data_IF_208428020335
#
_entry.id   IF_208428020335
#
_cell.length_a   1.000
_cell.length_b   1.000
_cell.length_c   1.000
_cell.angle_alpha   90.00
_cell.angle_beta   90.00
_cell.angle_gamma   90.00
#
_symmetry.space_group_name_H-M   'P 1'
#
loop_
_entity.id
_entity.type
_entity.pdbx_description
1 polymer ?
#
# COMPACT_ATOMS: atom_id res chain seq x y z
N UNK A 1 48.50 -48.05 27.42
CA UNK A 1 47.29 -48.57 27.70
C UNK A 1 46.59 -47.69 26.42
N UNK A 2 46.47 -48.63 25.19
CA UNK A 2 45.74 -47.96 24.52
C UNK A 2 44.41 -48.14 23.86
N UNK A 3 43.08 -47.47 24.57
CA UNK A 3 41.96 -47.90 24.35
C UNK A 3 41.27 -47.46 22.59
N UNK A 4 41.46 -48.88 21.79
CA UNK A 4 40.65 -48.57 20.84
C UNK A 4 39.35 -48.92 20.99
N UNK A 5 37.98 -47.91 20.68
CA UNK A 5 37.31 -48.02 20.49
C UNK A 5 36.72 -48.94 19.30
N UNK A 6 36.12 -50.28 19.83
CA UNK A 6 35.53 -50.99 19.12
C UNK A 6 34.77 -50.46 17.72
N UNK A 7 35.24 -50.12 16.59
CA UNK A 7 34.37 -49.57 15.65
C UNK A 7 32.89 -50.24 15.45
N UNK A 8 31.99 -49.37 15.10
CA UNK A 8 30.36 -49.79 14.51
C UNK A 8 29.92 -51.21 13.79
N UNK A 9 30.13 -52.23 13.70
CA UNK A 9 29.56 -53.38 13.25
C UNK A 9 28.94 -52.82 11.80
N UNK A 10 29.20 -54.07 10.78
CA UNK A 10 28.77 -53.98 9.49
C UNK A 10 27.01 -53.66 9.96
N UNK A 11 26.79 -54.80 10.74
CA UNK A 11 24.99 -54.59 11.04
C UNK A 11 24.81 -53.31 11.24
N UNK A 12 25.12 -52.95 12.64
CA UNK A 12 24.95 -51.58 13.07
C UNK A 12 24.67 -50.15 12.10
N UNK A 13 25.55 -50.18 10.72
CA UNK A 13 25.84 -49.44 10.07
C UNK A 13 24.13 -49.45 9.12
N UNK A 14 24.15 -50.92 8.91
CA UNK A 14 23.68 -51.36 8.17
C UNK A 14 21.66 -51.00 8.52
N UNK A 15 21.90 -50.90 10.12
CA UNK A 15 20.90 -50.41 10.88
C UNK A 15 20.18 -48.74 10.64
N UNK A 16 21.34 -48.09 10.79
CA UNK A 16 21.67 -46.90 11.08
C UNK A 16 20.93 -46.37 9.01
N UNK A 17 21.71 -47.04 8.21
CA UNK A 17 21.34 -46.56 7.49
C UNK A 17 20.05 -47.07 6.65
N UNK A 18 19.42 -47.93 7.01
CA UNK A 18 18.02 -48.11 6.87
C UNK A 18 16.91 -47.37 7.80
N UNK A 19 17.10 -47.13 8.77
CA UNK A 19 16.72 -45.87 9.81
C UNK A 19 16.59 -44.68 9.13
N UNK A 20 18.09 -44.37 8.57
CA UNK A 20 17.43 -42.83 7.82
C UNK A 20 16.95 -42.63 6.33
N UNK A 21 16.95 -43.96 5.94
CA UNK A 21 16.34 -43.91 4.58
C UNK A 21 14.68 -43.95 5.13
N UNK A 22 14.16 -44.43 6.00
CA UNK A 22 12.70 -44.84 6.52
C UNK A 22 12.47 -43.09 6.79
N UNK A 23 13.08 -42.29 7.63
CA UNK A 23 13.09 -40.79 8.10
C UNK A 23 12.61 -40.18 6.73
N UNK A 24 13.89 -40.70 5.33
CA UNK A 24 13.59 -39.34 4.60
C UNK A 24 13.08 -39.89 3.78
N UNK A 25 12.32 -41.39 3.77
CA UNK A 25 11.00 -41.55 2.97
C UNK A 25 9.74 -41.19 3.83
N UNK A 26 9.50 -41.41 5.27
CA UNK A 26 8.46 -40.95 5.96
C UNK A 26 8.24 -39.26 6.24
N UNK A 27 8.99 -38.20 5.51
CA UNK A 27 9.11 -36.83 5.49
C UNK A 27 8.46 -36.54 3.90
N UNK A 28 9.10 -37.42 2.86
CA UNK A 28 8.71 -37.29 1.81
C UNK A 28 7.20 -37.68 1.48
N UNK A 29 6.47 -38.74 2.27
CA UNK A 29 5.29 -39.28 2.12
C UNK A 29 4.25 -38.60 2.73
N UNK A 30 4.84 -38.00 4.16
CA UNK A 30 4.21 -37.15 5.40
C UNK A 30 4.27 -35.77 4.91
N UNK A 31 4.10 -35.01 4.18
CA UNK A 31 4.25 -33.47 4.21
C UNK A 31 3.04 -33.15 5.08
N UNK A 32 3.02 -32.82 5.79
CA UNK A 32 2.14 -31.52 6.41
C UNK A 32 2.29 -30.38 6.22
N UNK A 33 1.10 -30.12 5.30
CA UNK A 33 0.74 -28.39 5.19
C UNK A 33 0.34 -28.01 6.37
N UNK A 34 1.22 -27.30 7.12
CA UNK A 34 0.40 -26.29 8.11
C UNK A 34 0.36 -25.00 7.37
N UNK A 35 -1.15 -24.65 7.44
CA UNK A 35 -1.77 -23.60 6.86
C UNK A 35 -0.87 -22.48 7.78
N UNK A 36 -0.79 -21.17 7.18
CA UNK A 36 0.35 -19.96 7.94
C UNK A 36 -1.21 -19.44 9.09
N UNK A 37 -1.30 -18.53 10.10
CA UNK A 37 -2.51 -18.27 10.82
C UNK A 37 -2.86 -17.15 9.95
N UNK A 38 -4.01 -17.16 9.41
CA UNK A 38 -5.51 -16.47 9.17
C UNK A 38 -4.97 -16.98 7.65
N UNK A 39 -4.84 -17.96 7.38
CA UNK A 39 -4.93 -18.12 5.77
C UNK A 39 -6.10 -17.75 5.28
N UNK A 40 -7.96 -18.23 6.30
CA UNK A 40 -8.72 -17.88 5.26
C UNK A 40 -8.95 -16.30 5.15
N UNK A 41 -8.85 -15.69 5.96
CA UNK A 41 -8.82 -13.59 5.59
C UNK A 41 -7.68 -13.63 4.48
N UNK A 42 -6.71 -14.30 4.74
CA UNK A 42 -5.92 -13.98 3.34
C UNK A 42 -6.12 -14.38 2.32
N UNK A 43 -6.61 -15.20 1.89
CA UNK A 43 -7.24 -16.20 0.95
C UNK A 43 -8.95 -15.68 0.43
N UNK A 44 -9.52 -14.85 1.56
CA UNK A 44 -10.53 -14.19 1.17
C UNK A 44 -10.06 -12.63 0.68
N UNK A 45 -9.22 -12.10 1.15
CA UNK A 45 -8.23 -10.86 0.71
C UNK A 45 -8.01 -10.76 -0.69
N UNK A 46 -7.62 -11.89 -1.15
CA UNK A 46 -6.16 -12.02 -2.40
C UNK A 46 -7.62 -12.23 -2.95
N UNK A 47 -8.64 -13.04 -3.01
CA UNK A 47 -9.68 -13.18 -3.93
C UNK A 47 -10.71 -11.97 -4.17
N UNK A 48 -10.91 -11.18 -3.53
CA UNK A 48 -11.80 -9.82 -3.89
C UNK A 48 -10.39 -8.70 -4.39
N UNK A 49 -9.34 -8.92 -4.14
CA UNK A 49 -8.26 -8.44 -4.90
C UNK A 49 -8.30 -8.35 -6.64
N UNK A 50 -8.44 -9.51 -6.41
CA UNK A 50 -8.53 -10.13 -7.64
C UNK A 50 -9.84 -9.90 -8.82
N UNK A 51 -10.86 -10.06 -8.02
CA UNK A 51 -12.17 -9.61 -8.44
C UNK A 51 -12.11 -7.78 -8.70
N UNK A 52 -11.57 -7.29 -7.92
CA UNK A 52 -11.10 -5.40 -8.11
C UNK A 52 -10.42 -5.53 -9.14
N UNK A 53 -9.06 -6.54 -9.55
CA UNK A 53 -8.78 -6.19 -10.55
C UNK A 53 -9.00 -6.42 -11.97
N UNK A 54 -10.12 -7.31 -11.87
CA UNK A 54 -11.16 -7.68 -13.05
C UNK A 54 -12.11 -6.93 -13.45
N UNK A 55 -12.46 -6.12 -12.49
CA UNK A 55 -13.26 -4.89 -12.16
C UNK A 55 -13.15 -3.36 -13.42
N UNK A 56 -11.54 -3.31 -12.90
CA UNK A 56 -10.79 -2.37 -13.57
C UNK A 56 -10.47 -2.56 -14.94
N UNK A 57 -10.20 -3.84 -15.21
CA UNK A 57 -9.55 -4.33 -16.42
C UNK A 57 -10.92 -3.99 -17.29
N UNK A 58 -12.11 -4.57 -17.25
CA UNK A 58 -13.32 -4.19 -17.64
C UNK A 58 -13.57 -2.65 -18.22
N UNK A 59 -13.62 -1.91 -16.69
CA UNK A 59 -13.78 -0.41 -16.46
C UNK A 59 -12.72 -0.10 -17.95
N UNK A 60 -11.82 -0.12 -18.15
CA UNK A 60 -11.11 0.29 -18.91
C UNK A 60 -11.11 -0.19 -20.46
N UNK A 61 -11.44 -1.63 -20.48
CA UNK A 61 -12.14 -1.81 -21.93
C UNK A 61 -13.25 -1.21 -23.19
N UNK A 62 -14.36 -0.53 -21.30
CA UNK A 62 -15.71 -0.67 -21.94
C UNK A 62 -15.32 0.96 -22.13
N UNK A 63 -14.25 2.32 -21.70
CA UNK A 63 -13.65 2.97 -21.90
C UNK A 63 -13.05 3.32 -23.21
N UNK A 64 -12.57 1.81 -23.89
CA UNK A 64 -11.93 2.26 -25.23
C UNK A 64 -10.30 2.68 -24.37
N UNK A 65 -9.63 2.28 -24.04
CA UNK A 65 -8.75 2.71 -23.48
C UNK A 65 -7.59 1.35 -23.97
N UNK A 66 -6.95 1.83 -24.74
CA UNK A 66 -5.39 0.72 -25.28
C UNK A 66 -5.16 -0.17 -24.43
N UNK A 67 -4.91 -1.45 -24.66
CA UNK A 67 -3.86 -2.51 -23.88
C UNK A 67 -2.75 -2.24 -24.30
N UNK A 68 -1.76 -2.23 -23.54
CA UNK A 68 -0.46 -1.65 -23.81
C UNK A 68 0.48 -3.21 -23.38
N UNK A 69 0.07 -4.12 -24.23
CA UNK A 69 0.63 -5.34 -24.42
C UNK A 69 1.46 -5.47 -24.17
N UNK A 70 2.50 -4.82 -24.49
CA UNK A 70 4.33 -4.66 -24.45
C UNK A 70 5.02 -4.61 -22.89
N UNK A 71 4.11 -3.75 -22.65
CA UNK A 71 4.57 -3.07 -21.07
C UNK A 71 3.43 -3.59 -19.55
N UNK A 72 2.15 -4.21 -20.07
CA UNK A 72 1.62 -4.64 -19.67
C UNK A 72 0.75 -6.48 -19.89
N UNK A 73 1.93 -6.89 -19.80
CA UNK A 73 1.53 -8.39 -20.47
C UNK A 73 0.85 -9.21 -19.99
N UNK A 74 0.46 -8.53 -18.93
CA UNK A 74 -0.98 -9.95 -17.84
C UNK A 74 -2.21 -9.07 -18.44
N UNK A 75 -2.16 -8.02 -19.12
CA UNK A 75 -3.48 -7.18 -19.75
C UNK A 75 -4.09 -7.05 -18.64
N UNK A 76 -3.93 -5.94 -17.47
CA UNK A 76 -3.96 -5.69 -16.26
C UNK A 76 -5.01 -4.18 -16.76
N UNK A 77 -4.71 -3.81 -17.74
CA UNK A 77 -4.66 -2.55 -17.65
C UNK A 77 -4.60 -1.53 -16.44
N UNK A 78 -3.98 -1.76 -15.55
CA UNK A 78 -3.63 -0.85 -14.59
C UNK A 78 -2.07 -0.39 -14.62
N UNK A 79 -1.51 -0.80 -15.58
CA UNK A 79 0.24 -0.14 -16.64
C UNK A 79 -0.49 0.82 -17.30
N UNK A 80 0.07 2.08 -16.89
CA UNK A 80 -0.03 4.04 -17.74
C UNK A 80 0.92 3.86 -18.47
N UNK A 81 1.15 5.04 -18.82
CA UNK A 81 2.31 5.78 -20.29
C UNK A 81 3.71 5.90 -18.86
N UNK A 82 4.35 5.83 -19.51
CA UNK A 82 5.95 6.24 -19.56
C UNK A 82 5.34 7.86 -19.35
N UNK A 83 4.65 8.44 -19.92
CA UNK A 83 4.65 9.93 -19.78
C UNK A 83 3.00 10.40 -20.15
N UNK A 84 2.61 11.22 -19.42
CA UNK A 84 1.13 11.85 -19.41
C UNK A 84 1.23 13.54 -18.87
N UNK A 85 0.27 13.92 -19.61
CA UNK A 85 -0.02 15.46 -19.03
C UNK A 85 0.13 15.44 -17.21
N UNK A 86 -0.47 14.42 -16.59
CA UNK A 86 -0.50 13.88 -15.25
C UNK A 86 0.63 13.19 -14.52
N UNK A 87 1.16 13.14 -15.57
CA UNK A 87 3.04 11.93 -14.90
C UNK A 87 3.45 13.30 -13.72
N UNK A 88 3.52 12.83 -12.40
CA UNK A 88 4.49 14.04 -11.65
C UNK A 88 6.23 13.23 -10.95
N UNK A 89 5.94 12.34 -11.77
CA UNK A 89 7.54 12.11 -10.85
C UNK A 89 7.89 10.45 -11.59
N UNK A 90 9.04 9.95 -11.87
CA UNK A 90 9.46 9.02 -12.19
C UNK A 90 8.92 7.89 -11.46
N UNK A 91 8.98 6.41 -12.24
CA UNK A 91 7.96 5.36 -11.54
C UNK A 91 9.08 4.26 -12.10
N UNK A 92 9.32 2.76 -11.86
CA UNK A 92 9.84 1.22 -12.46
C UNK A 92 8.89 1.03 -12.64
N UNK A 93 9.33 0.97 -14.07
CA UNK A 93 7.82 -0.38 -15.08
C UNK A 93 7.75 -1.88 -14.32
N UNK A 94 9.23 -2.45 -13.59
CA UNK A 94 9.12 -3.55 -13.29
C UNK A 94 8.20 -4.01 -12.00
N UNK A 95 8.39 -2.58 -11.05
CA UNK A 95 7.98 -2.20 -10.09
C UNK A 95 6.35 -2.29 -9.84
N UNK A 96 5.81 -1.74 -11.09
CA UNK A 96 4.41 -1.62 -11.22
C UNK A 96 3.46 -2.82 -11.80
N UNK A 97 4.51 -3.69 -12.76
CA UNK A 97 4.63 -5.11 -12.98
C UNK A 97 4.04 -5.80 -12.05
N UNK A 98 5.31 -5.71 -11.06
CA UNK A 98 4.90 -6.74 -9.97
C UNK A 98 3.77 -6.28 -9.13
N UNK A 99 3.44 -5.20 -8.66
CA UNK A 99 2.01 -5.24 -8.01
C UNK A 99 1.36 -5.82 -8.76
N UNK A 100 1.23 -6.05 -9.73
CA UNK A 100 -0.08 -6.15 -10.48
C UNK A 100 -0.30 -8.22 -10.24
N UNK A 101 -0.63 -8.39 -8.65
CA UNK A 101 -0.55 -9.50 -7.86
C UNK A 101 -1.63 -9.37 -6.59
N UNK A 102 -2.53 -10.30 -7.21
CA UNK A 102 -3.97 -10.19 -5.83
C UNK A 102 -3.02 -10.85 -4.40
N UNK A 103 -2.08 -11.54 -4.34
CA UNK A 103 -1.91 -12.26 -3.50
C UNK A 103 -0.89 -10.92 -2.56
N UNK A 104 -0.90 -9.83 -2.72
CA UNK A 104 -0.33 -8.62 -1.97
C UNK A 104 -1.21 -8.34 -0.96
N UNK A 105 -2.88 -8.64 -1.27
CA UNK A 105 -3.79 -8.65 -0.29
C UNK A 105 -3.69 -9.42 1.07
N UNK A 106 -3.13 -10.46 0.96
CA UNK A 106 -2.69 -11.63 1.54
C UNK A 106 -1.70 -10.75 2.74
N UNK A 107 -0.54 -10.49 2.01
CA UNK A 107 0.45 -9.47 2.87
C UNK A 107 0.13 -8.44 3.82
N UNK A 108 -0.81 -7.84 3.33
CA UNK A 108 -1.62 -6.49 4.33
C UNK A 108 -2.42 -7.22 4.99
N UNK A 109 -3.09 -8.41 5.13
CA UNK A 109 -3.54 -8.81 6.41
C UNK A 109 -2.64 -9.46 7.29
N UNK A 110 -1.47 -9.73 6.99
CA UNK A 110 -0.40 -10.59 7.52
C UNK A 110 -0.30 -9.09 8.61
N UNK A 111 0.03 -8.06 7.59
CA UNK A 111 0.72 -6.95 8.85
C UNK A 111 -0.43 -6.33 9.61
N UNK A 112 -1.66 -6.28 9.30
CA UNK A 112 -2.91 -5.68 9.99
C UNK A 112 -3.28 -6.56 11.34
N UNK A 113 -3.08 -7.75 11.30
CA UNK A 113 -3.35 -9.01 12.43
C UNK A 113 -1.72 -8.82 12.92
N UNK A 114 -0.84 -8.45 12.83
CA UNK A 114 0.67 -8.23 13.34
C UNK A 114 0.40 -6.95 14.51
N UNK A 115 -0.12 -5.82 14.23
CA UNK A 115 -0.52 -4.61 14.55
C UNK A 115 -1.68 -4.81 15.46
N UNK A 116 -2.60 -6.45 15.63
CA UNK A 116 -3.63 -6.24 16.20
C UNK A 116 -4.46 -6.01 15.92
N UNK A 117 -4.96 -5.25 14.44
CA UNK A 117 -6.03 -4.63 14.42
C UNK A 117 -7.61 -5.43 14.36
N UNK A 118 -8.44 -5.08 15.13
CA UNK A 118 -9.29 -5.47 14.74
C UNK A 118 -10.67 -4.78 14.17
N UNK A 119 -12.53 -5.84 13.63
CA UNK A 119 -12.93 -5.61 12.50
C UNK A 119 -13.71 -4.30 13.78
N UNK A 120 -14.16 -3.06 12.95
CA UNK A 120 -14.70 -1.67 13.43
C UNK A 120 -13.39 -0.84 13.92
N UNK A 121 -12.39 -1.20 13.76
CA UNK A 121 -11.13 -0.20 14.17
C UNK A 121 -11.04 1.02 13.12
N UNK A 122 -10.67 2.27 13.38
CA UNK A 122 -10.41 3.03 12.38
C UNK A 122 -9.20 3.22 11.08
N UNK A 123 -8.72 2.80 10.56
CA UNK A 123 -7.39 2.83 10.17
C UNK A 123 -7.51 4.49 9.17
N UNK A 124 -6.26 5.00 9.15
CA UNK A 124 -5.91 6.37 8.04
C UNK A 124 -5.47 5.93 6.90
N UNK A 125 -5.73 6.33 5.76
CA UNK A 125 -5.19 6.18 4.63
C UNK A 125 -4.52 6.78 3.74
N UNK A 126 -3.63 6.75 3.61
CA UNK A 126 -3.20 7.65 2.37
C UNK A 126 -2.40 6.89 0.94
N UNK A 127 -3.75 7.54 -0.05
CA UNK A 127 -3.02 6.48 -1.55
C UNK A 127 -2.67 7.56 -2.88
N UNK A 128 -2.37 7.02 -3.81
CA UNK A 128 -2.23 8.26 -4.61
C UNK A 128 -2.61 7.25 -6.14
N UNK A 129 -2.55 7.90 -7.34
CA UNK A 129 -2.58 6.92 -8.47
C UNK A 129 -1.41 6.49 -8.72
N UNK A 130 0.10 6.60 -8.35
CA UNK A 130 1.13 5.69 -8.55
C UNK A 130 1.14 4.21 -8.40
N UNK A 131 0.30 3.56 -7.55
CA UNK A 131 0.14 1.99 -6.94
C UNK A 131 -1.09 1.71 -7.49
N UNK A 132 -2.07 1.59 -8.52
CA UNK A 132 -3.36 1.67 -8.39
C UNK A 132 -3.58 -0.06 -7.79
N UNK A 133 -2.66 -0.88 -8.12
CA UNK A 133 -3.20 -2.35 -7.42
C UNK A 133 -2.71 -2.74 -6.23
N UNK A 134 -1.98 -1.39 -6.02
CA UNK A 134 -1.36 -1.85 -4.43
C UNK A 134 -2.57 -0.96 -3.66
N UNK A 135 -3.14 -0.38 -4.27
CA UNK A 135 -4.36 0.63 -3.63
C UNK A 135 -5.85 -0.18 -3.55
N UNK A 136 -5.53 -1.22 -4.51
CA UNK A 136 -6.60 -2.24 -4.22
C UNK A 136 -6.65 -3.43 -3.20
N UNK A 137 -5.08 -4.02 -3.56
CA UNK A 137 -4.15 -5.04 -2.27
C UNK A 137 -4.95 -4.37 -0.65
N UNK A 138 -4.56 -3.10 -0.20
CA UNK A 138 -4.95 -2.12 0.40
C UNK A 138 -6.48 -2.51 1.25
N UNK A 139 -7.28 -1.99 0.00
CA UNK A 139 -9.11 -1.95 0.14
C UNK A 139 -9.46 -3.37 0.81
N UNK A 140 -9.00 -4.50 -0.48
CA UNK A 140 -9.15 -5.72 -0.20
C UNK A 140 -9.25 -6.49 1.18
N UNK A 141 -8.02 -6.06 1.32
CA UNK A 141 -7.43 -6.69 3.41
C UNK A 141 -8.15 -5.71 3.62
N UNK A 142 -8.67 -4.78 4.06
CA UNK A 142 -9.50 -3.64 4.62
C UNK A 142 -11.35 -4.38 4.90
N UNK A 143 -11.07 -4.23 3.52
CA UNK A 143 -12.70 -4.75 3.90
C UNK A 143 -12.97 -6.17 4.14
N UNK A 144 -12.08 -7.17 3.88
CA UNK A 144 -12.49 -8.99 4.47
C UNK A 144 -12.14 -8.47 6.38
N UNK A 145 -11.22 -7.83 6.38
CA UNK A 145 -11.19 -7.66 7.87
C UNK A 145 -12.19 -6.68 8.60
N UNK A 146 -13.51 -6.51 7.76
CA UNK A 146 -14.18 -5.53 8.10
C UNK A 146 -13.21 -3.87 8.95
N UNK A 147 -12.59 -3.32 8.34
CA UNK A 147 -11.63 -2.31 9.00
C UNK A 147 -12.15 -1.13 8.51
N UNK A 148 -12.60 -0.01 9.09
CA UNK A 148 -13.12 0.95 8.70
C UNK A 148 -11.60 2.07 8.30
N UNK A 149 -11.63 2.51 7.06
CA UNK A 149 -11.05 3.28 6.53
C UNK A 149 -11.41 4.76 6.42
N UNK A 150 -10.46 6.02 6.48
CA UNK A 150 -10.48 7.21 6.32
C UNK A 150 -9.29 7.42 5.32
N UNK A 151 -9.62 7.74 4.10
CA UNK A 151 -9.14 7.58 3.05
C UNK A 151 -8.39 8.91 2.53
N UNK A 152 -7.34 9.54 2.08
CA UNK A 152 -6.79 10.13 1.71
C UNK A 152 -6.44 10.33 0.07
N UNK A 153 -6.33 10.72 -0.63
CA UNK A 153 -6.16 10.20 -2.23
C UNK A 153 -5.31 11.70 -2.80
N UNK A 154 -4.32 11.38 -3.70
CA UNK A 154 -3.69 12.14 -4.48
C UNK A 154 -3.70 11.99 -5.75
N UNK A 155 -4.44 12.75 -6.71
CA UNK A 155 -4.80 12.45 -8.17
C UNK A 155 -3.68 12.23 -9.06
N UNK A 156 -2.74 13.00 -9.08
CA UNK A 156 -1.22 12.45 -10.18
C UNK A 156 -0.70 11.39 -9.75
N UNK A 157 0.34 10.68 -10.80
CA UNK A 157 0.63 9.34 -10.82
C UNK A 157 1.97 9.37 -11.36
N UNK A 158 2.85 8.68 -10.84
CA UNK A 158 4.07 8.42 -11.42
C UNK A 158 4.22 7.69 -12.45
N UNK A 159 4.96 8.00 -13.58
CA UNK A 159 5.24 6.94 -14.50
C UNK A 159 4.98 5.71 -14.49
N UNK A 160 3.67 5.12 -15.66
CA UNK A 160 3.21 3.82 -15.07
C UNK A 160 2.10 3.49 -14.39
N UNK A 161 2.07 4.49 -13.42
CA UNK A 161 1.12 4.50 -12.91
C UNK A 161 -0.06 4.72 -13.45
N UNK A 162 -1.65 4.99 -13.01
CA UNK A 162 -3.09 5.47 -13.28
C UNK A 162 -2.46 7.15 -13.61
N UNK A 163 -1.85 7.06 -14.60
CA UNK A 163 -1.67 8.38 -15.16
C UNK A 163 -2.31 8.72 -16.79
N UNK A 164 -3.32 8.16 -16.62
CA UNK A 164 -4.12 8.55 -17.77
C UNK A 164 -5.57 9.65 -17.62
N UNK A 165 -5.46 10.68 -18.16
CA UNK A 165 -5.79 11.60 -17.55
C UNK A 165 -7.43 11.51 -17.66
N UNK A 166 -7.87 10.45 -18.68
CA UNK A 166 -9.60 10.03 -18.98
C UNK A 166 -9.89 8.90 -17.80
N UNK A 167 -8.64 8.09 -16.93
CA UNK A 167 -9.08 7.12 -16.20
C UNK A 167 -8.08 6.90 -14.73
N UNK A 168 -8.04 7.91 -14.13
CA UNK A 168 -7.30 8.04 -12.90
C UNK A 168 -7.41 7.28 -11.69
N UNK A 169 -6.70 7.26 -10.44
CA UNK A 169 -7.34 6.59 -9.51
C UNK A 169 -8.44 6.64 -9.29
N UNK A 170 -8.83 7.76 -8.74
CA UNK A 170 -10.51 8.56 -8.72
C UNK A 170 -11.64 8.13 -9.81
N UNK A 171 -11.24 7.85 -10.72
CA UNK A 171 -12.56 6.97 -11.54
C UNK A 171 -12.53 5.13 -11.37
N UNK A 172 -10.74 5.26 -10.90
CA UNK A 172 -10.76 3.03 -10.43
C UNK A 172 -11.76 3.58 -9.15
N UNK A 173 -11.30 4.03 -8.32
CA UNK A 173 -12.23 4.30 -6.99
C UNK A 173 -13.52 4.27 -7.43
N UNK A 174 -14.28 5.03 -7.98
CA UNK A 174 -15.73 5.20 -8.21
C UNK A 174 -15.87 4.06 -8.92
N UNK A 175 -15.58 3.61 -9.50
CA UNK A 175 -15.91 2.27 -10.44
C UNK A 175 -15.97 0.87 -9.22
N UNK A 176 -14.84 0.77 -8.30
CA UNK A 176 -14.85 -0.02 -7.34
C UNK A 176 -16.39 -0.07 -6.52
N UNK A 177 -16.37 1.34 -5.86
CA UNK A 177 -17.64 1.44 -6.10
C UNK A 177 -18.79 1.55 -6.46
N UNK A 178 -19.00 1.96 -7.47
CA UNK A 178 -20.37 1.54 -8.23
C UNK A 178 -20.47 0.12 -8.59
N UNK A 179 -19.77 -1.04 -8.50
CA UNK A 179 -19.80 -2.16 -8.56
C UNK A 179 -19.84 -2.77 -7.42
N UNK A 180 -20.14 -2.48 -6.33
CA UNK A 180 -20.39 -2.45 -4.70
C UNK A 180 -18.68 -3.93 -4.71
N UNK A 181 -17.66 -3.42 -5.03
CA UNK A 181 -16.28 -4.39 -4.54
C UNK A 181 -16.52 -3.82 -3.02
N UNK A 182 -15.85 -2.73 -3.04
CA UNK A 182 -16.02 -1.63 -1.77
C UNK A 182 -16.95 -0.79 -1.81
N UNK A 183 -17.02 -0.18 -0.29
CA UNK A 183 -18.21 0.62 -0.09
C UNK A 183 -17.17 2.15 0.03
N UNK A 184 -16.03 2.09 -0.32
CA UNK A 184 -15.61 3.15 0.13
C UNK A 184 -14.96 4.30 -1.05
N UNK A 185 -15.10 5.20 -0.54
CA UNK A 185 -14.66 6.89 -1.21
C UNK A 185 -13.63 7.71 -0.48
N UNK A 186 -12.77 7.99 -0.87
CA UNK A 186 -11.92 9.30 -0.53
C UNK A 186 -12.46 10.28 -0.07
N UNK A 187 -12.26 10.50 1.49
CA UNK A 187 -13.09 11.72 2.09
C UNK A 187 -12.62 13.12 1.43
N UNK A 188 -11.49 13.15 1.16
CA UNK A 188 -10.81 14.11 0.43
C UNK A 188 -9.58 13.48 -0.33
N UNK A 189 -8.84 14.71 -1.30
CA UNK A 189 -8.25 14.28 -2.51
C UNK A 189 -7.11 15.78 -2.48
N UNK A 190 -5.88 15.41 -2.82
CA UNK A 190 -5.16 16.26 -3.25
C UNK A 190 -4.52 16.64 -4.98
N UNK A 191 -4.18 17.49 -5.71
CA UNK A 191 -3.43 17.46 -7.00
C UNK A 191 -2.34 16.31 -6.62
N UNK A 192 -1.90 15.92 -6.16
CA UNK A 192 -0.40 15.39 -5.61
C UNK A 192 1.02 15.72 -6.25
N UNK A 193 1.67 14.72 -6.67
CA UNK A 193 3.25 15.60 -6.81
C UNK A 193 4.49 16.02 -5.82
N UNK A 194 4.89 16.97 -6.01
CA UNK A 194 5.50 17.23 -5.48
C UNK A 194 4.79 18.55 -4.13
N UNK A 195 4.86 18.44 -2.92
CA UNK A 195 3.80 19.43 -1.82
C UNK A 195 2.68 19.22 -2.29
N UNK A 196 1.58 18.05 -2.72
CA UNK A 196 0.56 17.98 -3.03
C UNK A 196 -0.18 18.90 -4.43
N UNK A 197 0.64 20.01 -4.84
CA UNK A 197 0.01 20.88 -5.38
C UNK A 197 0.72 20.55 -6.73
N UNK A 198 0.99 19.75 -7.74
CA UNK A 198 1.32 18.99 -8.48
C UNK A 198 2.86 20.03 -8.95
N UNK A 199 3.28 20.59 -8.37
CA UNK A 199 4.88 21.11 -8.62
C UNK A 199 5.55 20.41 -9.65
N UNK A 200 5.93 21.01 -11.10
CA UNK A 200 6.51 20.36 -12.34
C UNK A 200 5.63 20.06 -13.22
N UNK A 201 4.25 20.04 -13.23
CA UNK A 201 2.96 19.74 -13.99
C UNK A 201 2.94 20.98 -14.91
N UNK A 202 2.55 20.86 -16.43
CA UNK A 202 2.05 22.00 -16.81
C UNK A 202 0.29 22.42 -16.77
N UNK A 203 0.54 23.84 -17.06
CA UNK A 203 -1.15 24.20 -16.00
C UNK A 203 -2.33 23.08 -16.83
N UNK A 204 -2.02 22.94 -17.80
CA UNK A 204 -3.09 21.80 -18.78
C UNK A 204 -3.06 20.75 -17.83
N UNK A 205 -2.03 20.10 -17.60
CA UNK A 205 -1.73 18.54 -16.60
C UNK A 205 -2.39 19.31 -15.34
N UNK A 206 -2.13 20.29 -14.44
CA UNK A 206 -2.91 20.40 -13.10
C UNK A 206 -4.98 20.70 -13.58
N UNK A 207 -5.18 21.27 -14.76
CA UNK A 207 -6.66 21.37 -14.95
C UNK A 207 -7.21 20.13 -15.32
N UNK A 208 -6.20 18.84 -15.98
CA UNK A 208 -6.46 17.88 -16.12
C UNK A 208 -6.77 17.19 -14.73
N UNK A 209 -5.59 17.16 -13.71
CA UNK A 209 -6.52 16.70 -12.44
C UNK A 209 -7.84 17.50 -11.65
N UNK A 210 -7.61 18.34 -11.49
CA UNK A 210 -8.52 19.14 -11.28
C UNK A 210 -10.27 18.64 -11.73
N UNK A 211 -10.34 18.62 -13.27
CA UNK A 211 -11.14 17.76 -13.69
C UNK A 211 -11.74 16.71 -13.10
N UNK A 212 -10.33 15.75 -13.12
CA UNK A 212 -10.19 14.15 -12.46
C UNK A 212 -10.88 14.67 -11.00
N UNK A 213 -10.83 15.53 -10.13
CA UNK A 213 -11.35 15.71 -8.72
C UNK A 213 -12.78 16.10 -8.59
N UNK A 214 -13.12 16.98 -9.69
CA UNK A 214 -14.15 17.73 -9.78
C UNK A 214 -15.52 16.17 -10.52
N UNK A 215 -15.21 15.56 -11.50
CA UNK A 215 -16.00 14.29 -11.60
C UNK A 215 -16.12 13.16 -11.37
N UNK A 216 -15.47 13.01 -10.52
CA UNK A 216 -15.33 12.19 -9.09
C UNK A 216 -15.78 12.47 -7.90
N UNK A 217 -16.91 13.81 -7.64
CA UNK A 217 -16.90 14.45 -6.53
C UNK A 217 -16.40 14.54 -5.37
N UNK A 218 -15.40 14.35 -5.30
CA UNK A 218 -14.34 13.92 -4.00
C UNK A 218 -13.90 15.50 -3.56
N UNK A 219 -14.04 15.99 -2.44
CA UNK A 219 -13.62 17.33 -2.08
C UNK A 219 -12.25 17.70 -2.23
N UNK A 220 -11.90 18.49 -2.28
CA UNK A 220 -10.39 19.31 -2.68
C UNK A 220 -9.75 19.42 -1.15
N UNK A 221 -8.45 18.93 -0.74
CA UNK A 221 -8.17 19.24 0.29
C UNK A 221 -8.00 20.21 0.75
N UNK A 222 -7.25 21.25 0.28
CA UNK A 222 -7.09 23.09 0.16
C UNK A 222 -8.89 23.67 0.28
N UNK A 223 -9.75 22.63 0.20
CA UNK A 223 -10.71 23.73 0.35
C UNK A 223 -11.57 23.22 1.71
N UNK A 224 -11.00 22.16 2.34
CA UNK A 224 -11.69 21.50 3.18
C UNK A 224 -11.74 22.53 4.45
N UNK A 225 -12.91 23.76 4.85
CA UNK A 225 -12.17 24.52 6.00
C UNK A 225 -12.00 23.72 7.01
N UNK A 226 -11.77 23.98 8.34
CA UNK A 226 -11.47 23.58 9.61
C UNK A 226 -13.16 23.47 10.36
N UNK A 227 -13.34 22.30 11.24
CA UNK A 227 -14.46 22.73 12.09
C UNK A 227 -14.06 23.49 13.30
N UNK A 228 -14.51 24.57 13.06
CA UNK A 228 -14.54 25.27 13.95
C UNK A 228 -15.64 25.49 15.49
N UNK A 229 -16.42 24.43 15.38
CA UNK A 229 -16.53 23.79 16.89
C UNK A 229 -16.03 23.27 17.32
N UNK A 230 -14.69 22.56 17.09
CA UNK A 230 -14.02 21.90 17.39
C UNK A 230 -12.50 22.48 17.90
N UNK A 231 -12.05 23.69 16.98
CA UNK A 231 -11.32 24.38 16.92
C UNK A 231 -11.17 25.50 18.28
N UNK A 232 -12.42 25.70 18.54
CA UNK A 232 -12.77 26.40 19.90
C UNK A 232 -12.25 25.54 21.31
N UNK A 233 -11.84 24.12 21.02
CA UNK A 233 -11.94 23.34 21.97
C UNK A 233 -10.52 23.08 22.44
N UNK A 234 -9.68 23.60 21.45
CA UNK A 234 -8.07 23.56 21.13
C UNK A 234 -7.51 25.31 21.50
N UNK A 235 -7.93 25.77 22.56
CA UNK A 235 -7.88 27.30 22.54
C UNK A 235 -6.02 27.47 21.65
N UNK A 236 -5.50 28.35 21.45
CA UNK A 236 -4.83 29.46 21.63
C UNK A 236 -3.63 29.37 22.62
N UNK A 237 -2.95 28.80 21.99
CA UNK A 237 -1.42 29.54 22.88
C UNK A 237 0.11 29.51 21.81
N UNK A 238 0.52 30.77 21.44
CA UNK A 238 2.22 30.98 20.88
C UNK A 238 2.43 30.60 19.72
N UNK A 239 2.53 31.60 18.78
CA UNK A 239 2.88 31.76 17.98
C UNK A 239 4.85 31.52 17.87
N UNK A 240 5.30 30.47 17.44
CA UNK A 240 7.26 30.19 17.75
C UNK A 240 7.28 30.66 16.29
N UNK A 241 8.68 31.11 16.99
CA UNK A 241 9.25 31.82 15.48
C UNK A 241 10.14 30.82 14.52
N UNK A 242 9.98 30.76 12.99
CA UNK A 242 10.09 29.77 12.05
C UNK A 242 11.38 29.75 11.95
N UNK A 243 12.34 28.69 11.77
CA UNK A 243 13.53 28.38 11.40
C UNK A 243 13.35 28.42 9.93
N UNK A 244 14.26 28.93 8.91
CA UNK A 244 14.57 29.06 7.73
C UNK A 244 14.79 27.73 6.88
N UNK A 245 14.55 27.79 5.75
CA UNK A 245 14.47 26.63 5.03
C UNK A 245 13.48 25.38 5.07
N UNK A 246 13.00 24.67 4.77
CA UNK A 246 11.87 24.43 3.70
C UNK A 246 10.40 24.07 4.38
N UNK A 247 9.48 25.38 4.05
CA UNK A 247 8.50 25.23 4.66
C UNK A 247 6.80 24.87 3.77
N UNK A 248 7.86 23.78 3.04
CA UNK A 248 6.37 23.46 2.03
C UNK A 248 5.60 22.04 2.13
N UNK A 249 5.63 21.26 2.99
CA UNK A 249 5.19 20.30 3.87
C UNK A 249 4.82 20.00 4.68
N UNK A 250 4.64 20.87 5.43
CA UNK A 250 4.30 21.40 7.06
C UNK A 250 2.66 21.26 7.23
N UNK A 251 2.57 22.64 6.08
CA UNK A 251 1.00 22.99 6.07
C UNK A 251 0.01 21.82 5.52
N UNK A 252 0.59 21.08 4.37
CA UNK A 252 -0.49 19.73 4.13
C UNK A 252 -0.44 18.70 4.82
N UNK A 253 0.56 17.90 5.59
CA UNK A 253 0.82 17.25 6.05
C UNK A 253 -0.29 17.37 7.60
N UNK A 254 -0.37 18.88 7.98
CA UNK A 254 -1.02 19.49 9.39
C UNK A 254 -2.31 19.32 8.63
N UNK A 255 -2.97 19.51 7.47
CA UNK A 255 -4.06 20.00 6.57
C UNK A 255 -4.52 18.15 6.85
N UNK A 256 -4.26 16.88 6.06
CA UNK A 256 -4.00 15.78 6.50
C UNK A 256 -4.25 15.24 7.55
N UNK A 257 -3.87 15.26 8.05
CA UNK A 257 -3.65 14.78 9.78
C UNK A 257 -5.26 15.60 10.35
N UNK A 258 -5.29 17.10 10.17
CA UNK A 258 -6.56 17.44 10.48
C UNK A 258 -7.83 16.32 9.79
N UNK A 259 -7.81 16.44 8.86
CA UNK A 259 -8.78 15.82 8.01
C UNK A 259 -9.18 14.79 8.58
N UNK A 260 -7.99 13.57 9.09
CA UNK A 260 -8.08 12.43 9.32
C UNK A 260 -8.54 12.27 10.99
N UNK A 261 -8.15 13.25 11.69
CA UNK A 261 -8.92 13.30 13.42
C UNK A 261 -10.09 14.25 13.07
N UNK A 262 -10.59 15.04 12.47
CA UNK A 262 -12.10 15.17 12.47
C UNK A 262 -12.74 14.43 11.92
N UNK A 263 -12.38 13.54 10.70
CA UNK A 263 -13.31 12.45 10.18
C UNK A 263 -13.41 10.91 11.05
N UNK A 264 -12.14 10.49 11.75
CA UNK A 264 -12.37 10.30 12.92
C UNK A 264 -13.59 10.10 14.14
N UNK A 265 -13.62 11.46 14.19
CA UNK A 265 -14.58 12.24 15.51
C UNK A 265 -13.88 12.06 16.76
N UNK A 266 -14.56 10.86 17.67
CA UNK A 266 -14.11 10.35 18.96
C UNK A 266 -13.28 8.81 18.80
N UNK A 267 -13.41 8.35 17.83
CA UNK A 267 -12.80 7.23 17.28
C UNK A 267 -11.37 7.27 17.27
N UNK A 268 -10.28 6.22 18.05
CA UNK A 268 -9.37 6.23 17.64
C UNK A 268 -8.64 5.90 16.48
N UNK A 269 -7.77 6.32 15.74
CA UNK A 269 -7.22 5.94 14.82
C UNK A 269 -5.69 5.07 14.97
N UNK A 270 -6.11 3.61 15.04
CA UNK A 270 -5.45 2.27 15.13
C UNK A 270 -3.76 2.46 14.07
N UNK A 271 -3.90 2.92 13.06
CA UNK A 271 -2.73 2.41 12.53
C UNK A 271 -2.65 3.64 10.77
N UNK A 272 -1.78 4.38 10.35
CA UNK A 272 -1.89 4.70 9.12
C UNK A 272 -1.19 4.26 8.41
N UNK A 273 -2.10 3.41 7.02
CA UNK A 273 -1.51 3.11 5.61
C UNK A 273 -1.16 4.19 4.74
N UNK A 274 0.38 4.16 4.60
CA UNK A 274 0.53 4.62 2.94
C UNK A 274 0.85 3.76 2.30
N UNK A 275 0.43 4.14 0.64
CA UNK A 275 0.60 3.94 -0.32
C UNK A 275 1.63 4.21 -1.48
N UNK A 276 2.86 4.19 -1.18
CA UNK A 276 4.07 4.73 -2.51
C UNK A 276 4.63 5.62 -1.58
N UNK A 277 5.22 6.83 -2.56
CA UNK A 277 6.47 7.45 -2.35
C UNK A 277 6.13 8.92 -2.33
N UNK A 278 4.54 9.74 -1.90
CA UNK A 278 4.76 10.65 -2.34
C UNK A 278 4.93 11.35 -1.12
N UNK A 279 5.54 12.63 -1.73
CA UNK A 279 6.48 13.84 -0.73
C UNK A 279 5.74 14.37 0.03
N UNK A 280 4.86 14.68 0.50
CA UNK A 280 3.92 14.80 2.11
C UNK A 280 3.51 13.65 3.03
N UNK A 281 3.39 12.30 1.94
CA UNK A 281 3.10 11.23 2.85
C UNK A 281 4.26 10.65 3.76
N UNK A 282 5.87 10.62 3.36
CA UNK A 282 7.01 10.02 3.42
C UNK A 282 8.10 11.06 3.78
N UNK A 283 7.86 11.80 2.89
CA UNK A 283 9.16 12.79 2.89
C UNK A 283 9.47 12.55 1.59
N UNK A 284 10.93 13.68 1.58
CA UNK A 284 11.62 13.66 0.77
C UNK A 284 12.90 12.16 0.13
N UNK A 285 13.98 12.02 -0.83
CA UNK A 285 14.67 11.03 -0.17
C UNK A 285 15.22 10.92 1.05
N UNK A 286 15.38 11.54 1.93
CA UNK A 286 16.02 10.72 3.29
C UNK A 286 14.35 10.17 3.81
N UNK A 287 13.62 10.85 3.75
CA UNK A 287 12.17 10.27 4.11
C UNK A 287 12.40 8.16 3.67
N UNK A 288 12.53 8.55 2.58
CA UNK A 288 11.85 7.74 1.89
C UNK A 288 12.96 6.03 2.23
N UNK A 289 14.12 6.57 3.08
CA UNK A 289 15.19 5.54 3.16
C UNK A 289 15.34 4.79 4.70
N UNK A 290 14.19 6.09 5.45
CA UNK A 290 14.48 5.32 7.18
C UNK A 290 13.12 4.87 7.36
N UNK A 291 12.10 5.15 6.47
CA UNK A 291 10.78 4.53 7.29
C UNK A 291 11.00 2.67 6.23
N UNK A 292 11.12 2.01 6.60
CA UNK A 292 10.89 0.85 5.96
C UNK A 292 9.46 0.07 5.67
N UNK A 293 9.93 -0.62 4.17
CA UNK A 293 8.81 -1.46 3.82
C UNK A 293 8.04 -2.21 4.42
N UNK A 294 6.61 -2.29 4.84
CA UNK A 294 5.99 -3.15 6.36
C UNK A 294 5.43 -1.94 7.14
N UNK A 295 5.66 -3.13 8.46
CA UNK A 295 4.91 -2.26 9.82
C UNK A 295 6.25 -1.51 10.58
N UNK A 296 6.13 -0.13 10.42
CA UNK A 296 6.49 0.89 11.42
C UNK A 296 5.97 0.80 12.80
N UNK A 297 6.36 0.18 13.70
CA UNK A 297 6.30 0.06 15.14
C UNK A 297 6.44 1.67 16.08
N UNK A 298 7.08 2.17 15.70
CA UNK A 298 7.57 3.19 16.41
C UNK A 298 8.44 3.68 15.16
N UNK A 299 8.74 5.35 15.76
CA UNK A 299 9.74 6.67 15.18
C UNK A 299 11.40 5.56 14.49
N UNK A 300 11.67 6.06 12.98
CA UNK A 300 12.98 5.61 13.57
C UNK A 300 14.07 6.65 14.00
N UNK A 301 15.12 6.33 14.04
CA UNK A 301 16.31 7.07 14.66
C UNK A 301 16.71 8.37 13.89
N UNK A 302 16.75 9.51 14.75
CA UNK A 302 16.46 10.76 13.70
C UNK A 302 15.89 11.17 13.28
N UNK A 303 14.26 11.35 13.39
CA UNK A 303 13.29 11.67 12.79
C UNK A 303 13.23 12.98 12.79
N UNK A 304 13.53 13.52 14.10
CA UNK A 304 13.54 14.85 14.55
C UNK A 304 14.43 15.89 12.90
N UNK A 305 14.91 15.32 12.37
CA UNK A 305 15.98 15.58 11.37
C UNK A 305 15.51 15.69 9.84
N UNK A 306 14.47 14.72 9.53
CA UNK A 306 14.10 14.82 8.67
C UNK A 306 12.44 15.53 8.41
N UNK A 307 12.54 15.67 7.36
CA UNK A 307 11.21 16.41 6.74
C UNK A 307 9.64 15.95 7.34
N UNK A 308 8.72 17.01 7.45
CA UNK A 308 7.44 16.21 8.15
C UNK A 308 6.89 15.97 6.95
N UNK A 309 6.16 14.67 7.66
CA UNK A 309 5.59 13.72 7.23
C UNK A 309 4.35 13.02 7.74
N UNK A 310 3.10 12.78 6.79
CA UNK A 310 2.03 12.25 7.44
C UNK A 310 2.39 10.65 8.10
N UNK A 311 2.89 10.15 7.96
CA UNK A 311 3.96 8.48 8.48
C UNK A 311 4.79 9.19 9.67
N UNK A 312 5.47 10.13 9.67
CA UNK A 312 5.95 10.40 10.78
C UNK A 312 5.43 10.99 11.73
N UNK A 313 4.45 11.84 11.40
CA UNK A 313 3.38 12.42 12.40
C UNK A 313 2.91 11.14 13.22
N UNK A 314 2.04 10.53 12.29
CA UNK A 314 1.32 9.33 13.17
C UNK A 314 2.30 8.21 13.62
N UNK A 315 3.17 8.52 13.90
CA UNK A 315 4.47 7.62 14.67
C UNK A 315 4.93 8.37 16.00
N UNK A 316 4.70 9.71 15.35
CA UNK A 316 5.22 10.48 16.87
C UNK A 316 4.21 10.48 17.66
N UNK A 317 2.98 10.91 17.30
CA UNK A 317 1.61 10.01 17.91
C UNK A 317 1.26 8.98 18.75
N UNK A 318 2.31 8.04 18.29
CA UNK A 318 2.36 6.68 18.45
C UNK A 318 1.29 5.89 18.59
N UNK A 319 1.01 6.28 17.01
CA UNK A 319 -0.24 5.57 16.22
C UNK A 319 0.77 4.63 15.14
N UNK A 320 1.16 3.37 15.23
CA UNK A 320 2.14 2.35 14.11
C UNK A 320 1.70 2.83 12.40
N UNK A 321 2.43 2.95 11.81
CA UNK A 321 2.25 2.63 10.03
C UNK A 321 2.55 1.86 9.45
N UNK A 322 1.90 1.21 8.63
CA UNK A 322 2.20 0.54 7.61
C UNK A 322 2.54 1.03 6.54
N UNK A 323 3.81 0.96 5.39
CA UNK A 323 4.06 1.85 4.24
C UNK A 323 4.84 0.66 3.38
N UNK A 324 3.81 0.80 2.50
CA UNK A 324 3.58 0.03 1.30
C UNK A 324 4.59 0.78 -0.06
N UNK A 325 5.77 0.21 0.03
CA UNK A 325 6.95 0.47 -0.50
C UNK A 325 7.43 -0.65 -1.14
N UNK A 326 8.66 -0.20 -2.51
CA UNK A 326 9.41 -1.60 -2.30
C UNK A 326 9.09 -2.45 -2.76
N UNK A 327 8.68 -2.33 -3.94
CA UNK A 327 7.22 -3.79 -4.13
C UNK A 327 7.96 -5.17 -4.61
N UNK A 328 9.29 -4.62 -5.67
CA UNK A 328 10.10 -6.03 -5.52
C UNK A 328 10.59 -6.49 -4.04
N UNK A 329 11.28 -6.14 -3.58
CA UNK A 329 11.69 -6.48 -2.13
C UNK A 329 10.65 -7.26 -1.32
N UNK A 330 8.80 -6.71 -1.38
CA UNK A 330 8.27 -7.44 -0.61
C UNK A 330 7.69 -8.53 -1.13
N UNK A 331 8.03 -8.44 -3.42
CA UNK A 331 7.39 -9.66 -3.78
C UNK A 331 8.62 -10.69 -3.51
N UNK A 332 9.83 -10.29 -3.27
CA UNK A 332 11.01 -11.50 -3.45
C UNK A 332 10.71 -11.77 -1.76
N UNK A 333 10.43 -11.30 -0.60
CA UNK A 333 10.32 -11.42 0.67
C UNK A 333 8.89 -11.99 1.41
N UNK A 334 7.90 -12.34 0.51
CA UNK A 334 6.91 -13.06 0.36
C UNK A 334 6.97 -13.81 -0.40
N UNK A 335 7.63 -14.36 -1.28
CA UNK A 335 7.68 -15.44 -2.39
C UNK A 335 6.57 -15.10 -3.52
N UNK A 336 6.60 -14.03 -3.93
CA UNK A 336 5.10 -13.44 -4.63
C UNK A 336 6.09 -13.28 -6.44
N UNK A 337 5.67 -13.37 -7.71
CA UNK A 337 6.30 -13.24 -8.97
C UNK A 337 5.83 -11.73 -9.54
N UNK A 338 7.78 -11.66 -9.49
CA UNK A 338 7.91 -10.69 -10.24
C UNK A 338 7.89 -10.17 -11.38
N UNK A 339 7.18 -8.75 -11.55
CA UNK A 339 6.97 -8.47 -12.99
C UNK A 339 6.17 -9.76 -13.76
N UNK A 340 4.79 -10.20 -12.94
CA UNK A 340 3.93 -11.25 -13.97
C UNK A 340 3.64 -11.09 -15.14
N UNK A 341 3.62 -12.29 -15.83
CA UNK A 341 3.42 -11.70 -17.58
C UNK A 341 1.82 -12.42 -17.33
N UNK A 342 1.49 -12.78 -16.69
CA UNK A 342 -0.32 -13.47 -16.13
C UNK A 342 -0.68 -13.10 -14.88
N UNK A 343 -1.75 -12.38 -14.73
CA UNK A 343 -2.10 -12.11 -13.00
C UNK A 343 -1.72 -13.54 -12.22
N UNK A 344 -1.50 -13.61 -10.87
CA UNK A 344 -1.16 -14.67 -10.50
C UNK A 344 -2.25 -15.11 -9.57
N UNK A 345 -2.71 -16.31 -9.70
CA UNK A 345 -3.80 -17.12 -9.29
C UNK A 345 -3.63 -16.37 -7.43
N UNK A 346 -4.95 -16.37 -7.00
CA UNK A 346 -4.79 -16.20 -5.17
C UNK A 346 -4.71 -17.51 -4.57
N UNK A 347 -4.01 -17.24 -3.60
CA UNK A 347 -3.13 -18.45 -2.62
C UNK A 347 -1.48 -18.93 -3.14
N UNK A 348 -1.14 -18.07 -3.97
CA UNK A 348 0.22 -18.27 -3.95
C UNK A 348 1.02 -17.91 -3.46
N UNK A 349 2.82 -17.75 -2.78
CA UNK A 349 3.37 -17.47 -2.57
C UNK A 349 3.99 -17.89 -1.07
N UNK A 350 4.60 -17.26 -0.55
CA UNK A 350 5.13 -17.95 0.98
C UNK A 350 4.33 -17.27 1.96
N UNK A 351 3.31 -16.46 1.56
CA UNK A 351 2.59 -15.53 2.70
C UNK A 351 1.42 -16.76 2.92
N UNK A 352 0.81 -17.70 2.10
CA UNK A 352 0.29 -18.66 2.56
C UNK A 352 0.69 -19.85 3.05
N UNK A 353 1.65 -20.03 3.31
CA UNK A 353 2.46 -21.78 3.31
C UNK A 353 3.37 -21.77 4.34
#
# INVERSE_FOLDING_TARGET
MYWKPEGASQVQRALVAALAVVGLVAVEVFPSEEQQPHYAEKMLAARTAQEALDVIRDASERRGLPLRAKTDPSASRLIGEVLSPITSGSGSLVSKQTSVNPNFAAVLVQWLKELRIKTGDVVAVGVSGSFPSMNIAVYSALHELGIEPIIISSTAASQWGANDPNFTWLDMEAVLRKHQVFPYKSVATSLGGVGDDAIGLTKRGRRMLERAIERNEIPFLADIEPDTKRAQIVGEEEEKPAPNLALFDEDRVRERMRVYYERAGDRTIKAYINVGGGTVSVGTKVGKRKFSPGVNARPPKGMQEMPPSVLGAFLESGVPGIHVTQIIDLAEEYGLEIAPHVTPEPGTGAVFQ
#
